data_IF_641127110289
#
_entry.id   IF_641127110289
#
_cell.length_a   1.000
_cell.length_b   1.000
_cell.length_c   1.000
_cell.angle_alpha   90.00
_cell.angle_beta   90.00
_cell.angle_gamma   90.00
#
_symmetry.space_group_name_H-M   'P 1'
#
loop_
_entity.id
_entity.type
_entity.pdbx_description
1 polymer ?
#
# COMPACT_ATOMS: atom_id res chain seq x y z
N UNK A 1 49.72 -31.76 11.65
CA UNK A 1 48.83 -30.51 11.35
C UNK A 1 49.90 -29.39 11.24
N UNK A 2 50.23 -28.85 10.54
CA UNK A 2 51.09 -27.57 10.46
C UNK A 2 50.35 -26.49 10.81
N UNK A 3 50.64 -25.57 11.84
CA UNK A 3 50.91 -24.76 13.07
C UNK A 3 50.32 -23.38 11.75
N UNK A 4 50.65 -23.47 10.25
CA UNK A 4 50.72 -22.04 9.57
C UNK A 4 49.57 -22.05 9.30
N UNK A 5 48.80 -23.66 9.14
CA UNK A 5 47.64 -23.35 8.66
C UNK A 5 46.25 -23.62 9.14
N UNK A 6 46.41 -23.79 10.72
CA UNK A 6 45.72 -22.83 11.41
C UNK A 6 45.67 -21.38 12.06
N UNK A 7 46.97 -20.78 11.79
CA UNK A 7 46.73 -19.48 11.44
C UNK A 7 45.90 -19.15 10.25
N UNK A 8 46.05 -19.36 8.85
CA UNK A 8 45.42 -18.83 7.91
C UNK A 8 43.83 -19.12 7.90
N UNK A 9 43.69 -20.41 8.34
CA UNK A 9 42.04 -20.65 8.90
C UNK A 9 41.12 -19.79 9.59
N UNK A 10 42.11 -19.43 11.03
CA UNK A 10 41.88 -18.67 11.85
C UNK A 10 41.36 -17.09 11.51
N UNK A 11 42.24 -16.83 10.61
CA UNK A 11 42.67 -14.95 10.33
C UNK A 11 41.24 -15.48 9.18
N UNK A 12 41.19 -16.34 7.93
CA UNK A 12 39.66 -15.93 7.27
C UNK A 12 38.30 -16.31 7.93
N UNK A 13 38.37 -17.06 9.44
CA UNK A 13 37.12 -17.43 10.35
C UNK A 13 36.71 -15.41 10.48
N UNK A 14 37.92 -15.58 11.22
CA UNK A 14 37.66 -13.67 12.04
C UNK A 14 37.27 -12.93 10.72
N UNK A 15 38.52 -13.28 9.87
CA UNK A 15 37.30 -11.66 9.04
C UNK A 15 36.29 -11.71 8.46
N UNK A 16 35.98 -13.16 8.32
CA UNK A 16 34.45 -13.49 7.84
C UNK A 16 33.16 -12.63 8.87
N UNK A 17 33.57 -13.68 10.56
CA UNK A 17 32.86 -13.12 11.40
C UNK A 17 32.64 -10.98 11.37
N UNK A 18 33.67 -10.29 11.58
CA UNK A 18 34.22 -9.13 11.19
C UNK A 18 33.23 -8.61 10.43
N UNK A 19 33.52 -9.13 8.79
CA UNK A 19 32.88 -8.85 8.03
C UNK A 19 31.10 -8.90 8.11
N UNK A 20 31.13 -9.97 8.52
CA UNK A 20 29.12 -10.62 8.84
C UNK A 20 28.66 -9.39 9.34
N UNK A 21 29.75 -8.57 10.74
CA UNK A 21 29.17 -8.40 11.91
C UNK A 21 28.95 -6.77 11.44
N UNK A 22 29.99 -6.36 10.73
CA UNK A 22 30.29 -4.62 10.18
C UNK A 22 29.00 -4.63 8.92
N UNK A 23 29.06 -5.46 7.83
CA UNK A 23 27.78 -5.64 7.09
C UNK A 23 25.92 -5.69 8.09
N UNK A 24 26.10 -6.31 9.08
CA UNK A 24 25.11 -6.20 9.75
C UNK A 24 24.60 -4.82 10.65
N UNK A 25 25.77 -4.56 10.99
CA UNK A 25 25.54 -3.09 11.47
C UNK A 25 24.98 -2.04 10.65
N UNK A 26 25.71 -1.87 9.27
CA UNK A 26 25.75 -0.85 8.52
C UNK A 26 24.16 -1.15 8.11
N UNK A 27 23.63 -2.29 7.58
CA UNK A 27 22.47 -2.66 7.17
C UNK A 27 21.43 -2.33 8.32
N UNK A 28 21.56 -2.06 9.20
CA UNK A 28 20.80 -1.51 10.65
C UNK A 28 20.93 -0.30 10.75
N UNK A 29 21.91 0.02 10.74
CA UNK A 29 21.96 1.55 11.11
C UNK A 29 21.33 2.71 10.39
N UNK A 30 20.87 2.04 9.70
CA UNK A 30 20.32 3.51 8.43
C UNK A 30 18.74 3.85 8.90
N UNK A 31 18.35 3.27 9.64
CA UNK A 31 16.95 3.97 10.43
C UNK A 31 17.14 5.24 10.29
N UNK A 32 17.86 6.42 10.90
CA UNK A 32 17.62 7.81 11.12
C UNK A 32 17.60 8.54 9.47
N UNK A 33 18.05 7.99 8.53
CA UNK A 33 18.05 8.24 7.26
C UNK A 33 17.04 8.05 6.49
N UNK A 34 16.60 6.59 6.79
CA UNK A 34 14.74 6.30 5.99
C UNK A 34 14.28 6.87 6.99
N UNK A 35 13.75 7.53 7.99
CA UNK A 35 12.99 8.50 8.53
C UNK A 35 12.96 9.84 8.14
N UNK A 36 13.88 10.13 7.69
CA UNK A 36 14.55 11.32 7.12
C UNK A 36 13.75 11.48 5.72
N UNK A 37 14.15 10.16 4.88
CA UNK A 37 13.87 10.33 3.79
C UNK A 37 12.20 9.86 4.07
N UNK A 38 11.38 9.49 4.60
CA UNK A 38 10.25 9.20 4.86
C UNK A 38 9.65 10.29 5.14
N UNK A 39 9.69 11.17 6.18
CA UNK A 39 9.76 12.78 6.23
C UNK A 39 9.64 14.09 5.11
N UNK A 40 10.93 13.36 4.32
CA UNK A 40 11.08 14.45 3.42
C UNK A 40 10.21 14.53 2.00
N UNK A 41 9.31 13.11 2.04
CA UNK A 41 8.10 12.72 1.17
C UNK A 41 6.81 13.60 1.63
N UNK A 42 6.77 14.11 3.10
CA UNK A 42 5.95 14.86 3.49
C UNK A 42 6.25 15.98 3.89
N UNK A 43 6.95 16.66 3.25
CA UNK A 43 6.65 17.91 3.56
C UNK A 43 5.56 18.75 3.29
N UNK A 44 5.11 19.85 3.57
CA UNK A 44 3.98 20.49 3.21
C UNK A 44 3.26 21.05 1.55
N UNK A 45 3.04 21.32 0.95
CA UNK A 45 2.99 21.91 0.04
C UNK A 45 3.26 24.03 0.62
N UNK A 46 3.87 24.30 -0.44
CA UNK A 46 4.14 25.69 -0.72
C UNK A 46 2.74 26.54 -1.21
N UNK A 47 2.41 27.82 -1.40
CA UNK A 47 1.34 28.48 -1.39
C UNK A 47 0.93 28.43 -3.01
N UNK A 48 2.33 27.99 -3.64
CA UNK A 48 2.54 28.22 -5.16
C UNK A 48 3.30 27.34 -5.73
N UNK A 49 2.69 25.71 -5.71
CA UNK A 49 3.99 24.14 -6.25
C UNK A 49 3.90 24.36 -7.03
N UNK A 50 5.03 24.11 -7.77
CA UNK A 50 5.55 23.50 -8.89
C UNK A 50 4.45 22.51 -9.20
N UNK A 51 3.98 21.66 -10.71
CA UNK A 51 3.50 20.39 -10.60
C UNK A 51 4.43 19.25 -10.57
N UNK A 52 5.38 19.39 -10.54
CA UNK A 52 6.20 18.10 -9.80
C UNK A 52 6.07 17.57 -8.23
N UNK A 53 5.64 18.93 -7.68
CA UNK A 53 5.21 18.77 -5.67
C UNK A 53 3.78 18.60 -5.63
N UNK A 54 2.99 18.37 -6.74
CA UNK A 54 1.35 17.92 -6.95
C UNK A 54 1.84 16.27 -7.21
N UNK A 55 2.46 15.67 -7.90
CA UNK A 55 3.16 14.76 -7.83
C UNK A 55 4.13 13.98 -6.91
N UNK A 56 4.60 14.77 -6.14
CA UNK A 56 5.56 14.03 -4.81
C UNK A 56 3.87 13.78 -3.91
N UNK A 57 2.81 14.72 -3.75
CA UNK A 57 1.62 14.35 -2.73
C UNK A 57 0.67 13.01 -3.45
N UNK A 58 0.87 12.82 -4.99
CA UNK A 58 0.26 12.35 -5.67
C UNK A 58 0.79 10.51 -5.50
N UNK A 59 2.06 10.47 -5.21
CA UNK A 59 2.97 9.14 -5.25
C UNK A 59 2.75 8.85 -3.53
N UNK A 60 2.09 9.43 -2.68
CA UNK A 60 2.44 9.35 -0.88
C UNK A 60 0.64 8.09 -1.11
N UNK A 61 0.20 7.71 -2.32
CA UNK A 61 -1.12 7.10 -2.16
C UNK A 61 -0.78 5.40 -1.89
N UNK A 62 -1.80 4.51 -1.48
CA UNK A 62 -1.33 3.48 -1.34
C UNK A 62 -1.08 2.71 -2.42
N UNK A 63 -0.59 1.16 -2.75
CA UNK A 63 -0.79 0.72 -4.09
C UNK A 63 -0.10 -1.10 -3.75
N UNK A 64 0.00 -1.74 -4.15
CA UNK A 64 0.14 -3.42 -4.34
C UNK A 64 1.74 -3.27 -4.17
N UNK A 65 2.10 -4.08 -2.95
CA UNK A 65 3.35 -4.29 -2.85
C UNK A 65 4.57 -2.89 -2.51
N UNK A 66 3.52 -2.23 -2.33
CA UNK A 66 4.57 -0.79 -2.52
C UNK A 66 5.57 -0.39 -3.84
N UNK A 67 5.12 -1.02 -5.04
CA UNK A 67 5.33 -1.46 -6.59
C UNK A 67 5.39 0.17 -6.59
N UNK A 68 4.29 0.84 -6.62
CA UNK A 68 4.64 2.29 -6.92
C UNK A 68 4.24 2.04 -9.20
N UNK A 69 3.52 1.48 -9.48
CA UNK A 69 3.17 1.23 -10.77
C UNK A 69 2.69 2.27 -11.36
N UNK A 70 2.88 3.62 -11.27
CA UNK A 70 2.49 4.95 -11.81
C UNK A 70 3.72 5.74 -12.55
N UNK A 71 3.42 6.37 -13.63
CA UNK A 71 4.28 7.40 -14.24
C UNK A 71 3.81 8.66 -14.18
N UNK A 72 4.18 9.95 -14.49
CA UNK A 72 3.77 10.92 -14.65
C UNK A 72 4.03 12.31 -15.73
N UNK A 73 3.07 12.67 -16.81
CA UNK A 73 3.16 13.48 -17.70
C UNK A 73 2.76 14.61 -17.59
N UNK A 74 4.11 15.66 -17.12
CA UNK A 74 3.59 17.15 -17.03
C UNK A 74 3.42 17.87 -18.35
N UNK A 75 2.44 18.61 -18.31
CA UNK A 75 1.60 19.55 -19.44
C UNK A 75 1.52 20.48 -18.70
N UNK A 76 1.06 21.71 -20.43
CA UNK A 76 0.64 23.01 -19.90
C UNK A 76 -1.14 22.92 -19.32
N UNK A 77 -0.87 22.92 -17.78
CA UNK A 77 -2.37 23.04 -17.22
C UNK A 77 -3.17 21.17 -17.36
N UNK A 78 -2.16 20.24 -17.37
CA UNK A 78 -2.44 18.91 -17.64
C UNK A 78 -1.38 17.94 -16.54
N UNK A 79 -1.32 17.04 -15.62
CA UNK A 79 -0.73 15.91 -15.42
C UNK A 79 -1.32 14.85 -15.84
N UNK A 80 -0.67 14.02 -16.56
CA UNK A 80 -1.51 12.55 -17.18
C UNK A 80 -0.78 11.59 -16.19
N UNK A 81 -1.61 10.58 -15.99
CA UNK A 81 -1.32 9.49 -14.41
C UNK A 81 -1.57 7.91 -15.35
N UNK A 82 -0.37 7.81 -15.78
CA UNK A 82 -0.06 6.54 -16.60
C UNK A 82 0.54 5.60 -16.06
N UNK A 83 -0.11 4.05 -16.37
CA UNK A 83 0.42 2.85 -15.71
C UNK A 83 1.83 2.69 -16.15
N UNK A 84 2.70 1.85 -15.09
CA UNK A 84 3.88 1.35 -15.13
C UNK A 84 3.80 0.01 -15.31
N UNK A 85 3.81 -0.61 -16.42
CA UNK A 85 3.17 -2.44 -16.45
C UNK A 85 4.72 -2.68 -16.31
N UNK A 86 6.02 -2.58 -16.16
CA UNK A 86 7.34 -2.90 -16.11
C UNK A 86 7.35 -3.14 -13.70
N UNK A 87 6.10 -2.38 -13.73
CA UNK A 87 5.89 -2.75 -11.72
C UNK A 87 4.80 -3.39 -11.59
N UNK A 88 4.47 -4.20 -12.50
CA UNK A 88 3.05 -5.16 -12.33
C UNK A 88 3.45 -6.02 -11.32
N UNK A 89 2.79 -6.74 -10.70
CA UNK A 89 2.50 -8.18 -10.12
C UNK A 89 1.90 -9.45 -10.57
N UNK A 90 2.08 -9.72 -11.87
CA UNK A 90 1.36 -10.78 -12.40
C UNK A 90 1.13 -12.02 -11.51
N UNK A 91 1.53 -12.04 -10.57
CA UNK A 91 0.86 -13.46 -10.14
C UNK A 91 0.22 -13.18 -9.10
N UNK A 92 -0.15 -12.36 -8.25
CA UNK A 92 -1.15 -12.10 -7.22
C UNK A 92 -2.14 -10.90 -8.03
N UNK A 93 -1.79 -10.11 -8.87
CA UNK A 93 -2.84 -9.26 -9.98
C UNK A 93 -2.68 -9.50 -11.52
N UNK A 94 -2.81 -10.78 -11.94
CA UNK A 94 -2.62 -10.93 -13.24
C UNK A 94 -3.20 -10.23 -14.50
N UNK A 95 -4.02 -9.63 -14.25
CA UNK A 95 -5.31 -8.40 -14.93
C UNK A 95 -4.97 -7.10 -14.70
N UNK A 96 -4.11 -6.82 -13.92
CA UNK A 96 -3.84 -5.37 -13.66
C UNK A 96 -4.73 -4.76 -12.71
N UNK A 97 -5.72 -5.55 -12.25
CA UNK A 97 -6.57 -4.70 -11.04
C UNK A 97 -6.30 -4.01 -10.14
N UNK A 98 -5.44 -4.74 -9.31
CA UNK A 98 -4.56 -3.86 -8.15
C UNK A 98 -3.63 -2.71 -8.87
N UNK A 99 -3.09 -3.16 -10.02
CA UNK A 99 -2.53 -1.84 -10.63
C UNK A 99 -3.32 -0.48 -10.91
N UNK A 100 -4.81 -0.73 -11.78
CA UNK A 100 -5.62 0.82 -11.74
C UNK A 100 -6.19 0.64 -10.34
N UNK A 101 -6.45 0.01 -9.16
CA UNK A 101 -6.88 0.74 -8.25
C UNK A 101 -5.86 1.89 -7.61
N UNK A 102 -4.74 1.08 -7.45
CA UNK A 102 -3.26 2.04 -7.29
C UNK A 102 -3.15 3.50 -8.11
N UNK A 103 -3.12 3.34 -9.38
CA UNK A 103 -3.56 4.80 -10.63
C UNK A 103 -4.78 5.62 -9.62
N UNK A 104 -6.18 4.83 -9.38
CA UNK A 104 -6.75 5.64 -8.89
C UNK A 104 -6.79 6.36 -7.46
N UNK A 105 -6.09 5.93 -6.52
CA UNK A 105 -5.74 6.39 -5.13
C UNK A 105 -4.80 7.40 -5.38
N UNK A 106 -3.90 7.35 -6.23
CA UNK A 106 -2.25 8.41 -6.67
C UNK A 106 -3.23 9.44 -7.34
N UNK A 107 -4.57 8.77 -8.43
CA UNK A 107 -5.27 10.09 -8.87
C UNK A 107 -6.11 11.10 -8.15
N UNK A 108 -6.70 10.25 -7.19
CA UNK A 108 -7.22 11.53 -5.99
C UNK A 108 -6.48 12.14 -5.30
N UNK A 109 -5.68 11.65 -4.79
CA UNK A 109 -4.43 12.42 -4.10
C UNK A 109 -3.90 14.17 -4.92
N UNK A 110 -3.75 13.57 -6.31
CA UNK A 110 -3.36 14.63 -7.00
C UNK A 110 -4.33 15.51 -7.45
N UNK A 111 -5.20 15.10 -7.42
CA UNK A 111 -6.73 16.10 -7.30
C UNK A 111 -6.78 16.74 -6.01
N UNK A 112 -6.86 16.20 -4.64
CA UNK A 112 -6.88 16.90 -3.85
C UNK A 112 -5.82 17.71 -3.60
N UNK A 113 -4.53 18.08 -4.06
CA UNK A 113 -3.35 18.07 -3.48
C UNK A 113 -3.63 19.55 -4.36
N UNK A 114 -3.89 19.37 -5.71
CA UNK A 114 -4.31 20.47 -6.89
C UNK A 114 -5.56 21.49 -6.32
N UNK A 115 -6.45 21.00 -6.17
CA UNK A 115 -7.42 21.79 -5.72
C UNK A 115 -7.05 22.59 -4.69
N UNK A 116 -6.88 21.88 -3.56
CA UNK A 116 -5.62 22.81 -2.04
C UNK A 116 -4.44 23.92 -2.71
N UNK A 117 -4.42 23.81 -3.76
CA UNK A 117 -3.10 24.75 -4.32
C UNK A 117 -4.21 25.74 -5.77
N UNK A 118 -5.15 25.91 -5.75
CA UNK A 118 -6.17 26.08 -6.37
C UNK A 118 -6.37 26.41 -8.07
N UNK A 119 -5.82 24.67 -7.91
CA UNK A 119 -5.63 24.12 -9.56
C UNK A 119 -6.78 23.13 -9.69
N UNK A 120 -8.09 24.16 -9.89
CA UNK A 120 -9.40 22.93 -10.04
C UNK A 120 -9.70 21.94 -11.56
N UNK A 121 -9.78 21.00 -11.22
CA UNK A 121 -10.25 20.05 -12.73
C UNK A 121 -10.79 18.72 -12.34
N UNK A 122 -11.12 18.28 -13.54
CA UNK A 122 -11.73 16.56 -13.25
C UNK A 122 -10.38 15.25 -13.70
N UNK A 123 -10.45 14.55 -13.25
CA UNK A 123 -9.73 13.79 -13.63
C UNK A 123 -10.86 12.74 -14.78
N UNK A 124 -9.86 12.31 -16.10
CA UNK A 124 -10.87 11.70 -17.02
C UNK A 124 -10.34 10.02 -17.13
N UNK A 125 -10.59 9.39 -17.36
CA UNK A 125 -9.76 7.96 -17.18
C UNK A 125 -10.46 7.64 -18.79
N UNK A 126 -8.88 7.14 -19.96
CA UNK A 126 -8.90 6.89 -21.45
C UNK A 126 -8.21 5.82 -21.54
N UNK A 127 -8.85 4.66 -21.92
CA UNK A 127 -9.09 3.40 -22.15
C UNK A 127 -8.41 3.46 -23.11
N UNK A 128 -8.68 4.25 -24.48
CA UNK A 128 -7.69 3.90 -25.63
C UNK A 128 -6.37 4.63 -25.74
N UNK A 129 -5.91 5.14 -24.57
CA UNK A 129 -4.53 5.42 -24.26
C UNK A 129 -3.83 4.80 -23.47
N UNK A 130 -4.08 3.44 -23.71
CA UNK A 130 -3.34 2.67 -22.93
C UNK A 130 -3.67 2.51 -20.84
N UNK A 131 -4.86 3.26 -21.20
CA UNK A 131 -5.69 3.23 -19.62
C UNK A 131 -4.98 4.19 -18.75
N UNK A 132 -4.56 5.31 -18.98
CA UNK A 132 -4.18 6.81 -18.95
C UNK A 132 -5.57 7.59 -18.55
N UNK A 133 -4.58 8.59 -17.14
CA UNK A 133 -5.95 8.86 -16.73
C UNK A 133 -4.99 10.66 -16.50
N UNK A 134 -6.22 10.75 -17.35
CA UNK A 134 -5.87 12.68 -17.93
C UNK A 134 -7.09 13.69 -16.65
N UNK A 135 -5.52 14.43 -16.24
CA UNK A 135 -6.26 15.12 -15.20
C UNK A 135 -5.79 17.03 -15.59
N UNK A 136 -7.05 17.38 -16.21
CA UNK A 136 -6.70 18.64 -16.65
C UNK A 136 -7.11 19.66 -15.84
N UNK A 137 -6.52 20.86 -15.56
CA UNK A 137 -6.66 21.60 -14.60
C UNK A 137 -6.82 23.53 -15.31
N UNK A 138 -8.01 23.99 -14.43
CA UNK A 138 -7.59 25.97 -14.56
C UNK A 138 -7.71 26.29 -13.43
N UNK A 139 -7.05 27.54 -13.06
CA UNK A 139 -6.49 28.13 -11.67
C UNK A 139 -7.93 28.94 -11.01
N UNK A 140 -8.13 28.73 -9.90
CA UNK A 140 -8.91 28.71 -9.23
C UNK A 140 -8.55 29.36 -7.86
N UNK A 141 -10.02 29.42 -6.60
CA UNK A 141 -9.60 29.30 -5.75
C UNK A 141 -9.56 28.15 -4.87
N UNK A 142 -8.26 28.30 -3.88
CA UNK A 142 -7.30 27.23 -3.19
C UNK A 142 -9.42 26.24 -2.19
N UNK A 143 -9.57 25.18 -2.03
CA UNK A 143 -9.59 24.52 -1.50
C UNK A 143 -9.37 24.01 -0.06
N UNK A 144 -9.41 24.07 0.89
CA UNK A 144 -9.49 23.88 2.07
C UNK A 144 -10.33 22.49 2.25
N UNK A 145 -9.41 21.13 2.37
CA UNK A 145 -10.04 19.90 2.05
C UNK A 145 -9.39 19.36 3.32
N UNK A 146 -10.05 18.45 4.91
CA UNK A 146 -9.76 17.72 5.68
C UNK A 146 -9.16 16.38 4.67
N UNK A 147 -9.40 15.71 4.20
CA UNK A 147 -8.87 15.03 3.08
C UNK A 147 -7.51 15.25 2.54
N UNK A 148 -7.10 16.59 2.10
CA UNK A 148 -5.73 17.12 1.70
C UNK A 148 -4.77 16.80 2.99
N UNK A 149 -5.32 17.50 4.10
CA UNK A 149 -4.28 17.16 5.46
C UNK A 149 -4.06 15.79 5.67
N UNK A 150 -4.64 15.03 5.04
CA UNK A 150 -4.60 13.92 5.64
C UNK A 150 -3.51 13.03 4.87
N UNK A 151 -3.47 13.34 3.23
CA UNK A 151 -2.65 12.92 2.60
C UNK A 151 -1.13 12.15 3.46
N UNK A 152 -0.02 12.97 3.66
CA UNK A 152 0.76 13.58 4.44
C UNK A 152 0.73 12.28 5.55
N UNK A 153 -0.19 11.77 6.49
CA UNK A 153 -0.26 11.44 7.35
C UNK A 153 -0.86 9.49 7.46
N UNK A 154 -1.42 9.68 5.96
CA UNK A 154 -2.13 8.54 5.89
C UNK A 154 -0.39 7.16 5.35
N UNK A 155 -1.24 6.04 6.26
CA UNK A 155 -0.37 4.84 6.13
C UNK A 155 -1.02 3.65 6.12
N UNK A 156 -0.67 2.73 5.48
CA UNK A 156 -0.82 1.24 5.67
C UNK A 156 -0.27 0.76 6.93
N UNK A 157 -1.77 0.28 7.82
CA UNK A 157 -0.91 0.21 9.19
C UNK A 157 -0.83 -1.73 9.84
N UNK A 158 -0.07 -2.35 9.30
CA UNK A 158 -0.74 -3.62 9.78
C UNK A 158 0.08 -4.53 11.40
N UNK A 159 0.16 -3.47 11.83
CA UNK A 159 -0.16 -3.73 13.33
C UNK A 159 -1.62 -4.43 14.11
N UNK A 160 -1.43 -4.45 15.41
CA UNK A 160 -2.68 -4.94 15.76
C UNK A 160 -3.52 -3.93 16.25
N UNK A 161 -4.58 -3.46 16.40
CA UNK A 161 -5.56 -2.26 16.83
C UNK A 161 -6.04 -2.68 18.38
N UNK A 162 -7.07 -1.75 18.90
CA UNK A 162 -7.49 -2.01 20.16
C UNK A 162 -8.54 -2.73 20.27
N UNK A 163 -9.30 -2.75 19.35
CA UNK A 163 -10.92 -4.08 19.06
C UNK A 163 -11.80 -3.05 19.32
N UNK A 164 -11.59 -2.01 19.71
CA UNK A 164 -12.80 -1.23 20.36
C UNK A 164 -13.67 -0.71 18.86
N UNK A 165 -14.73 -1.04 18.26
CA UNK A 165 -16.16 -0.32 18.11
C UNK A 165 -15.43 1.22 17.44
N UNK A 166 -16.12 1.87 16.71
CA UNK A 166 -16.20 2.54 16.10
C UNK A 166 -17.29 3.74 16.37
N UNK A 167 -17.70 4.74 16.90
CA UNK A 167 -19.16 5.63 16.62
C UNK A 167 -19.79 5.41 15.12
N UNK A 168 -21.00 5.32 15.60
CA UNK A 168 -21.75 5.61 14.07
C UNK A 168 -21.22 6.68 13.22
N UNK A 169 -21.24 7.61 14.01
CA UNK A 169 -20.76 9.30 13.35
C UNK A 169 -19.94 8.91 12.43
N UNK A 170 -18.77 8.41 13.23
CA UNK A 170 -17.20 7.96 12.39
C UNK A 170 -17.53 6.96 10.98
N UNK A 171 -18.20 5.94 10.99
CA UNK A 171 -18.97 5.05 10.28
C UNK A 171 -19.43 5.78 9.11
N UNK A 172 -20.57 6.91 9.49
CA UNK A 172 -20.88 7.50 8.58
C UNK A 172 -20.36 8.79 7.53
N UNK A 173 -18.85 9.29 8.20
CA UNK A 173 -18.25 9.79 7.74
C UNK A 173 -17.34 9.46 6.69
N UNK A 174 -17.04 7.87 7.35
CA UNK A 174 -15.97 6.90 5.92
C UNK A 174 -16.94 7.06 4.72
N UNK A 175 -18.28 6.38 5.13
CA UNK A 175 -19.04 6.17 4.17
C UNK A 175 -19.21 7.57 3.19
N UNK A 176 -19.26 8.42 3.47
CA UNK A 176 -19.49 9.82 2.79
C UNK A 176 -18.64 9.95 2.39
N UNK A 177 -17.20 10.12 2.89
CA UNK A 177 -16.18 10.20 2.39
C UNK A 177 -16.01 9.51 1.21
N UNK A 178 -15.97 7.93 1.00
CA UNK A 178 -15.86 7.43 0.24
C UNK A 178 -16.83 7.03 -1.36
N UNK A 179 -17.90 7.80 -1.12
CA UNK A 179 -18.88 8.57 -2.08
C UNK A 179 -18.14 8.77 -3.17
N UNK A 180 -18.05 7.45 -4.27
CA UNK A 180 -17.93 7.42 -5.82
C UNK A 180 -18.55 6.96 -6.60
N UNK A 181 -19.18 7.73 -8.02
CA UNK A 181 -20.04 7.42 -8.47
C UNK A 181 -19.49 5.89 -9.63
N UNK A 182 -20.58 4.95 -9.42
CA UNK A 182 -20.11 3.45 -9.92
C UNK A 182 -19.22 2.81 -8.76
N UNK A 183 -19.10 3.01 -7.26
CA UNK A 183 -18.77 2.27 -6.50
C UNK A 183 -19.50 2.20 -5.61
N UNK A 184 -20.12 0.91 -4.61
CA UNK A 184 -20.40 0.45 -3.25
C UNK A 184 -19.57 0.33 -2.78
N UNK A 185 -19.83 0.87 -1.10
CA UNK A 185 -18.57 0.55 -0.32
C UNK A 185 -19.82 -0.07 0.94
N UNK A 186 -19.04 -1.46 0.87
CA UNK A 186 -19.97 -2.04 2.58
C UNK A 186 -19.17 -2.37 3.65
N UNK A 187 -19.73 -1.71 4.88
CA UNK A 187 -18.84 -1.81 5.92
C UNK A 187 -19.30 -2.88 7.05
N UNK A 188 -18.62 -3.79 7.33
CA UNK A 188 -19.12 -4.91 8.19
C UNK A 188 -18.36 -4.70 9.44
N UNK A 189 -19.28 -4.44 10.34
CA UNK A 189 -18.90 -4.35 12.05
C UNK A 189 -19.03 -5.08 12.51
N UNK A 190 -19.72 -6.00 12.42
CA UNK A 190 -20.71 -7.13 13.62
C UNK A 190 -19.48 -8.33 13.57
N UNK A 191 -19.42 -8.85 14.84
CA UNK A 191 -18.39 -9.89 15.03
C UNK A 191 -18.33 -11.09 14.42
N UNK A 192 -19.70 -11.49 13.70
CA UNK A 192 -19.95 -12.95 13.22
C UNK A 192 -19.03 -12.27 11.61
N UNK A 193 -19.62 -10.97 11.07
CA UNK A 193 -19.34 -11.10 9.73
C UNK A 193 -17.90 -10.81 9.64
N UNK A 194 -17.44 -10.23 10.42
CA UNK A 194 -15.83 -10.13 10.49
C UNK A 194 -14.75 -11.03 10.66
N UNK A 195 -15.49 -12.41 11.16
CA UNK A 195 -14.68 -13.76 11.53
C UNK A 195 -14.94 -14.16 9.97
N UNK A 196 -16.31 -14.17 9.44
CA UNK A 196 -16.56 -14.58 7.87
C UNK A 196 -15.42 -14.63 7.14
N UNK A 197 -14.96 -12.93 7.25
CA UNK A 197 -13.98 -12.07 6.31
C UNK A 197 -12.55 -12.98 6.45
N UNK A 198 -12.37 -13.00 8.17
CA UNK A 198 -11.42 -13.42 8.55
C UNK A 198 -10.71 -14.84 8.38
N UNK A 199 -11.66 -15.68 8.52
CA UNK A 199 -11.28 -17.19 7.90
C UNK A 199 -11.23 -17.30 6.59
N UNK A 200 -11.74 -16.20 5.51
CA UNK A 200 -11.54 -15.96 4.16
C UNK A 200 -9.96 -15.62 3.91
N UNK A 201 -9.92 -14.67 4.86
CA UNK A 201 -8.51 -14.14 4.72
C UNK A 201 -7.70 -15.16 4.71
N UNK A 202 -7.65 -16.50 5.85
CA UNK A 202 -6.53 -16.93 6.18
C UNK A 202 -6.57 -18.16 4.91
N UNK A 203 -7.80 -18.62 4.35
CA UNK A 203 -8.13 -19.49 3.29
C UNK A 203 -7.48 -18.83 2.58
N UNK A 204 -7.35 -17.51 1.87
CA UNK A 204 -6.39 -16.93 0.88
C UNK A 204 -5.32 -16.57 0.99
N UNK A 205 -5.11 -16.67 2.30
CA UNK A 205 -3.15 -16.53 2.33
C UNK A 205 -2.79 -17.77 2.41
N UNK A 206 -3.49 -19.25 2.90
CA UNK A 206 -2.86 -20.36 2.83
C UNK A 206 -2.61 -20.85 1.58
N UNK A 207 -3.71 -20.60 0.35
CA UNK A 207 -3.56 -20.83 -0.89
C UNK A 207 -2.45 -20.15 -1.75
N UNK A 208 -2.17 -18.81 -1.13
CA UNK A 208 -1.22 -18.08 -1.78
C UNK A 208 0.33 -18.56 -1.36
N UNK A 209 0.59 -18.38 0.11
CA UNK A 209 1.80 -19.37 0.47
C UNK A 209 2.06 -20.80 0.29
N UNK A 210 1.14 -21.59 -0.24
CA UNK A 210 1.11 -22.87 -1.11
C UNK A 210 1.71 -22.73 -2.77
N UNK A 211 1.34 -21.81 -3.24
CA UNK A 211 2.10 -21.41 -4.58
C UNK A 211 3.61 -20.51 -4.68
N UNK A 212 4.52 -21.19 -5.22
CA UNK A 212 5.63 -21.07 -5.33
C UNK A 212 6.14 -19.81 -6.15
N UNK A 213 5.07 -19.85 -7.07
CA UNK A 213 4.81 -18.32 -7.72
C UNK A 213 4.93 -17.50 -7.01
N UNK A 214 3.42 -17.25 -6.50
CA UNK A 214 3.54 -15.86 -5.24
C UNK A 214 4.83 -15.93 -4.19
N UNK A 215 5.15 -16.86 -3.55
CA UNK A 215 6.06 -16.87 -2.64
C UNK A 215 7.47 -16.13 -4.00
N UNK A 216 7.42 -16.60 -4.51
CA UNK A 216 8.55 -16.07 -5.19
C UNK A 216 8.29 -14.07 -6.30
N UNK A 217 7.54 -14.05 -6.30
CA UNK A 217 6.87 -12.29 -6.51
C UNK A 217 6.93 -11.92 -5.15
N UNK A 218 6.46 -12.30 -4.46
CA UNK A 218 6.87 -12.07 -2.91
C UNK A 218 7.75 -10.98 -2.41
N UNK A 219 8.70 -12.18 -2.19
CA UNK A 219 10.06 -11.98 -1.89
C UNK A 219 10.75 -11.01 -3.04
N UNK A 220 10.48 -10.57 -4.43
CA UNK A 220 11.38 -9.71 -5.20
C UNK A 220 10.70 -8.33 -3.98
N UNK A 221 9.77 -8.17 -3.79
CA UNK A 221 9.30 -6.73 -3.52
C UNK A 221 9.61 -6.69 -1.71
N UNK A 222 10.38 -7.67 -0.71
CA UNK A 222 10.65 -7.19 -0.01
C UNK A 222 11.91 -6.77 0.39
N UNK A 223 12.08 -5.65 1.41
CA UNK A 223 12.93 -5.25 2.21
C UNK A 223 13.33 -5.43 3.46
N UNK A 224 14.32 -5.91 3.61
CA UNK A 224 14.92 -6.60 5.01
C UNK A 224 14.92 -5.32 5.90
N UNK A 225 15.31 -4.13 5.78
CA UNK A 225 16.16 -3.47 6.53
C UNK A 225 15.88 -2.05 5.74
N UNK A 226 16.57 -1.40 6.65
CA UNK A 226 16.27 -0.14 5.75
C UNK A 226 17.01 0.73 4.79
N UNK A 227 18.48 0.21 5.27
CA UNK A 227 19.20 0.24 3.85
C UNK A 227 19.07 -0.20 2.59
N UNK A 228 18.32 -1.51 2.51
CA UNK A 228 17.60 -2.23 1.15
C UNK A 228 16.93 -1.71 0.78
N UNK A 229 15.10 -0.59 1.81
CA UNK A 229 14.71 0.15 1.45
C UNK A 229 15.03 2.10 0.97
N UNK A 230 16.26 1.75 1.10
CA UNK A 230 16.81 3.25 0.83
C UNK A 230 17.22 3.33 -0.92
N UNK A 231 17.56 2.17 -0.56
CA UNK A 231 18.36 1.75 -2.26
C UNK A 231 17.59 2.10 -3.07
N UNK A 232 15.89 1.14 -2.95
CA UNK A 232 15.25 1.38 -4.19
C UNK A 232 14.04 2.16 -3.84
N UNK A 233 13.74 2.53 -1.82
CA UNK A 233 12.28 3.42 -2.22
C UNK A 233 11.49 2.56 -2.42
N UNK A 234 10.82 1.44 -2.84
CA UNK A 234 10.19 0.69 -3.18
C UNK A 234 9.65 -0.50 -1.96
N UNK A 235 8.80 -1.32 -2.32
CA UNK A 235 8.53 -2.68 -1.61
C UNK A 235 8.06 -2.66 -0.56
N UNK A 236 7.66 -3.70 0.09
CA UNK A 236 7.47 -4.01 1.64
C UNK A 236 8.80 -4.27 2.65
N UNK A 237 9.13 -2.82 3.63
CA UNK A 237 10.26 -2.72 4.18
C UNK A 237 9.33 -3.59 5.61
N UNK A 238 10.18 -4.16 6.25
CA UNK A 238 9.68 -5.25 7.23
C UNK A 238 9.28 -4.31 8.66
N UNK A 239 9.93 -3.72 8.79
CA UNK A 239 9.74 -2.36 9.79
C UNK A 239 8.01 -1.72 9.39
N UNK A 240 7.93 -2.10 8.56
CA UNK A 240 6.47 -0.57 8.01
C UNK A 240 5.43 -1.51 7.93
N UNK A 241 5.97 -2.72 7.98
CA UNK A 241 5.18 -4.29 7.99
C UNK A 241 4.94 -4.77 9.56
N UNK A 242 5.61 -4.20 10.55
CA UNK A 242 5.28 -4.67 11.98
C UNK A 242 6.22 -5.77 12.40
N UNK A 243 7.11 -6.01 11.26
CA UNK A 243 8.36 -6.75 11.32
C UNK A 243 9.38 -6.79 11.77
N UNK A 244 10.33 -7.44 12.44
CA UNK A 244 12.05 -6.71 12.71
C UNK A 244 12.21 -6.59 11.63
N UNK A 245 13.77 -5.77 11.77
CA UNK A 245 14.76 -5.62 10.33
C UNK A 245 15.90 -6.33 10.55
N UNK A 246 16.05 -7.29 9.41
CA UNK A 246 16.99 -7.92 9.33
C UNK A 246 18.32 -7.89 8.00
N UNK A 247 19.22 -8.25 8.60
CA UNK A 247 20.30 -8.23 7.91
C UNK A 247 20.20 -8.77 6.09
N UNK A 248 20.93 -7.73 5.13
CA UNK A 248 20.32 -8.43 3.89
C UNK A 248 20.95 -10.22 3.80
N UNK A 249 21.77 -10.46 4.09
CA UNK A 249 22.61 -11.84 4.12
C UNK A 249 21.43 -13.02 4.61
N UNK A 250 21.10 -12.35 5.60
CA UNK A 250 20.24 -12.95 6.57
C UNK A 250 18.62 -13.20 6.33
N UNK A 251 18.22 -12.33 5.61
CA UNK A 251 16.91 -11.90 5.90
C UNK A 251 16.11 -13.20 5.06
N UNK A 252 16.76 -13.59 3.30
CA UNK A 252 15.75 -14.66 2.32
C UNK A 252 15.93 -15.85 3.36
N UNK A 253 17.12 -15.95 4.51
CA UNK A 253 17.00 -17.59 4.88
C UNK A 253 15.87 -17.84 5.81
N UNK A 254 15.91 -16.61 6.37
CA UNK A 254 14.91 -15.86 7.67
C UNK A 254 13.83 -16.46 7.53
N UNK A 255 13.42 -15.31 6.19
CA UNK A 255 11.93 -15.12 5.71
C UNK A 255 11.42 -16.90 5.39
N UNK A 256 12.33 -18.05 4.84
CA UNK A 256 11.74 -19.38 4.33
C UNK A 256 11.62 -19.94 5.37
N UNK A 257 12.02 -20.02 6.82
CA UNK A 257 12.46 -20.42 7.79
C UNK A 257 10.82 -19.77 8.50
N UNK A 258 10.78 -18.82 8.84
CA UNK A 258 9.89 -18.39 9.59
C UNK A 258 8.20 -17.74 9.18
N UNK A 259 8.73 -17.70 7.90
CA UNK A 259 7.40 -17.17 7.28
C UNK A 259 6.41 -18.21 6.81
N UNK A 260 5.84 -18.78 7.41
CA UNK A 260 5.12 -19.99 6.76
C UNK A 260 3.69 -19.50 6.77
N UNK A 261 2.61 -19.98 5.95
CA UNK A 261 1.32 -20.36 5.81
C UNK A 261 0.63 -19.76 7.20
N UNK A 262 1.04 -20.45 7.78
CA UNK A 262 0.35 -21.23 9.21
C UNK A 262 0.64 -19.90 10.38
N UNK A 263 1.84 -19.06 10.23
CA UNK A 263 1.87 -18.26 10.87
C UNK A 263 1.61 -16.55 10.65
N UNK A 264 1.70 -16.49 9.55
CA UNK A 264 0.97 -15.53 8.80
C UNK A 264 -0.45 -15.85 8.99
N UNK A 265 -0.95 -16.99 8.80
CA UNK A 265 -2.49 -16.88 9.53
C UNK A 265 -3.32 -16.54 10.56
N UNK A 266 -2.01 -16.76 11.63
CA UNK A 266 -1.88 -16.50 13.04
C UNK A 266 -2.22 -15.32 13.21
N UNK A 267 -0.86 -14.34 12.77
CA UNK A 267 -1.04 -12.66 12.52
C UNK A 267 -2.16 -12.26 11.57
N UNK A 268 -2.81 -12.58 10.48
CA UNK A 268 -3.90 -12.17 10.12
C UNK A 268 -5.27 -12.40 11.02
N UNK A 269 -5.26 -13.56 11.83
CA UNK A 269 -5.93 -13.91 12.93
C UNK A 269 -6.26 -13.08 13.92
N UNK A 270 -5.00 -12.72 14.53
CA UNK A 270 -5.25 -11.51 15.59
C UNK A 270 -5.18 -10.44 15.12
N UNK A 271 -4.90 -9.54 13.94
CA UNK A 271 -5.03 -8.42 13.35
C UNK A 271 -6.60 -8.11 12.53
N UNK A 272 -7.66 -9.20 12.42
CA UNK A 272 -8.53 -9.08 12.38
C UNK A 272 -9.68 -8.98 13.19
N UNK A 273 -9.43 -9.90 14.34
CA UNK A 273 -9.88 -9.86 15.59
C UNK A 273 -10.13 -8.91 16.23
N UNK A 274 -8.84 -7.73 16.63
CA UNK A 274 -8.47 -6.68 16.58
C UNK A 274 -9.09 -5.27 16.04
N UNK A 275 -9.63 -5.71 15.15
CA UNK A 275 -10.68 -4.53 14.02
C UNK A 275 -11.32 -3.87 14.81
N UNK A 276 -12.02 -2.64 14.21
CA UNK A 276 -13.34 -2.11 14.55
C UNK A 276 -14.19 -2.46 13.11
N UNK A 277 -13.62 -3.00 12.17
CA UNK A 277 -14.73 -3.41 11.05
C UNK A 277 -13.80 -3.68 9.96
N UNK A 278 -14.17 -4.12 9.00
CA UNK A 278 -13.73 -4.31 7.53
C UNK A 278 -14.26 -3.66 6.92
N UNK A 279 -14.11 -2.90 5.57
CA UNK A 279 -14.71 -2.34 4.58
C UNK A 279 -14.05 -3.01 3.14
N UNK A 280 -15.47 -3.19 2.36
CA UNK A 280 -15.18 -3.83 1.38
C UNK A 280 -15.66 -3.03 0.20
N UNK A 281 -14.99 -2.95 -1.15
CA UNK A 281 -15.45 -2.23 -2.27
C UNK A 281 -15.37 -2.56 -3.12
N UNK A 282 -16.60 -2.22 -4.14
CA UNK A 282 -17.32 -2.96 -5.05
C UNK A 282 -17.21 -2.07 -6.32
N UNK A 283 -16.89 -2.09 -7.76
CA UNK A 283 -17.04 -1.32 -8.82
C UNK A 283 -18.46 -1.66 -9.54
N UNK A 284 -19.30 -1.02 -10.18
CA UNK A 284 -20.36 -1.25 -11.22
C UNK A 284 -19.51 -2.04 -12.22
N UNK A 285 -18.85 -2.15 -12.57
CA UNK A 285 -18.18 -3.11 -13.34
C UNK A 285 -17.00 -3.79 -13.26
N UNK A 286 -16.34 -5.07 -13.89
CA UNK A 286 -15.39 -5.41 -14.01
C UNK A 286 -13.92 -4.95 -14.65
N UNK A 287 -14.27 -3.75 -14.96
CA UNK A 287 -13.71 -3.16 -15.77
C UNK A 287 -12.25 -1.80 -15.65
N UNK A 288 -11.69 -1.31 -15.88
CA UNK A 288 -9.94 -0.27 -15.70
C UNK A 288 -10.60 0.96 -14.79
N UNK A 289 -11.67 1.16 -15.82
CA UNK A 289 -11.89 2.44 -15.06
C UNK A 289 -12.79 2.33 -14.14
N UNK A 290 -13.49 1.54 -14.26
CA UNK A 290 -14.29 1.23 -12.23
C UNK A 290 -13.29 0.82 -11.46
N UNK A 291 -12.20 0.32 -11.77
CA UNK A 291 -10.98 0.00 -10.51
C UNK A 291 -10.58 1.31 -10.37
N UNK A 292 -10.31 2.11 -11.68
CA UNK A 292 -9.55 3.27 -10.70
C UNK A 292 -10.41 4.23 -9.89
N UNK A 293 -12.18 3.93 -9.97
CA UNK A 293 -13.03 4.47 -9.66
C UNK A 293 -13.34 3.81 -7.66
N UNK A 294 -13.06 2.51 -7.56
CA UNK A 294 -12.79 1.96 -6.68
C UNK A 294 -11.42 2.47 -5.68
N UNK A 295 -10.14 2.79 -6.70
CA UNK A 295 -8.88 3.16 -6.12
C UNK A 295 -9.55 5.12 -5.15
N UNK A 296 -9.87 5.39 -6.21
CA UNK A 296 -10.36 6.69 -5.72
C UNK A 296 -10.95 7.04 -4.17
N UNK A 297 -12.32 5.98 -4.46
CA UNK A 297 -13.21 5.55 -3.05
C UNK A 297 -12.26 5.31 -2.19
N UNK A 298 -11.66 4.13 -2.48
CA UNK A 298 -10.63 3.55 -1.18
C UNK A 298 -9.55 4.77 -0.56
N UNK A 299 -9.08 5.85 -1.90
CA UNK A 299 -8.03 6.87 -1.04
C UNK A 299 -9.21 7.56 -0.06
N UNK A 300 -9.86 7.96 -0.67
CA UNK A 300 -10.94 9.15 0.22
C UNK A 300 -11.13 8.55 1.54
N UNK A 301 -11.69 7.05 1.68
CA UNK A 301 -12.11 6.34 2.67
C UNK A 301 -11.00 6.08 3.93
N UNK A 302 -9.32 6.59 3.52
CA UNK A 302 -8.16 5.75 3.95
C UNK A 302 -8.08 7.49 4.50
N UNK A 303 -8.29 8.42 3.70
CA UNK A 303 -7.87 9.86 4.43
C UNK A 303 -8.77 10.45 5.06
N UNK A 304 -10.14 9.73 5.23
CA UNK A 304 -10.95 10.29 6.13
C UNK A 304 -10.87 9.69 7.64
N UNK A 305 -10.25 8.40 7.36
CA UNK A 305 -10.03 7.42 8.61
C UNK A 305 -8.82 8.15 9.13
N UNK A 306 -7.82 8.49 8.21
CA UNK A 306 -6.76 8.76 8.72
C UNK A 306 -6.72 10.68 9.79
N UNK A 307 -7.83 11.45 8.84
CA UNK A 307 -8.20 12.51 9.81
C UNK A 307 -9.15 12.30 11.16
N UNK A 308 -9.50 11.34 11.26
CA UNK A 308 -10.30 10.75 12.24
C UNK A 308 -9.47 10.24 13.25
N UNK A 309 -8.23 10.03 13.02
CA UNK A 309 -6.70 8.99 14.33
C UNK A 309 -7.50 7.12 13.74
N UNK A 310 -8.00 7.23 12.55
CA UNK A 310 -8.54 5.66 12.63
C UNK A 310 -7.35 4.95 11.41
N UNK A 311 -6.65 3.79 11.61
CA UNK A 311 -5.99 2.91 11.10
C UNK A 311 -6.43 2.02 9.62
N UNK A 312 -6.02 2.22 8.33
CA UNK A 312 -6.68 0.94 7.58
C UNK A 312 -4.99 -0.13 7.48
N UNK A 313 -5.65 -1.20 6.82
CA UNK A 313 -4.86 -2.36 5.92
C UNK A 313 -5.29 -2.84 5.27
N UNK A 314 -4.64 -3.57 4.51
CA UNK A 314 -5.32 -3.78 3.22
C UNK A 314 -5.07 -5.73 3.66
N UNK A 315 -6.44 -6.45 3.45
CA UNK A 315 -6.37 -7.87 3.52
C UNK A 315 -7.12 -8.53 2.79
N UNK A 316 -6.40 -8.24 0.99
CA UNK A 316 -6.84 -8.13 -0.19
C UNK A 316 -6.70 -10.00 -0.33
N UNK A 317 -7.02 -11.18 0.21
CA UNK A 317 -6.36 -12.25 -0.11
C UNK A 317 -8.23 -12.93 -0.43
N UNK A 318 -9.37 -12.41 -0.13
CA UNK A 318 -10.33 -12.69 -0.54
C UNK A 318 -10.77 -12.62 -2.35
N UNK A 319 -9.93 -11.57 -2.68
CA UNK A 319 -9.89 -11.16 -3.76
C UNK A 319 -9.19 -11.12 -4.60
N UNK A 320 -7.83 -11.42 -4.40
CA UNK A 320 -6.42 -11.84 -5.19
C UNK A 320 -7.03 -13.34 -5.52
N UNK A 321 -7.86 -13.79 -4.41
CA UNK A 321 -7.48 -15.41 -4.63
C UNK A 321 -9.22 -15.57 -5.11
N UNK A 322 -9.11 -15.80 -6.94
CA UNK A 322 -10.14 -15.87 -7.52
C UNK A 322 -11.31 -16.98 -7.51
N UNK A 323 -11.14 -18.26 -6.93
CA UNK A 323 -11.71 -18.78 -6.33
C UNK A 323 -12.66 -18.20 -4.77
N UNK A 324 -12.10 -17.26 -4.08
CA UNK A 324 -12.89 -17.18 -3.06
C UNK A 324 -14.07 -15.58 -3.51
N UNK A 325 -13.69 -14.99 -4.74
CA UNK A 325 -14.48 -13.85 -4.95
C UNK A 325 -15.99 -14.32 -4.93
N UNK A 326 -16.49 -15.45 -5.43
CA UNK A 326 -17.73 -15.71 -5.01
C UNK A 326 -18.56 -15.69 -3.90
N UNK A 327 -17.73 -16.52 -3.38
CA UNK A 327 -17.97 -16.65 -1.84
C UNK A 327 -18.24 -15.26 -0.79
N UNK A 328 -17.32 -14.66 -1.13
CA UNK A 328 -17.30 -13.23 -0.65
C UNK A 328 -18.26 -11.85 -1.39
N UNK A 329 -18.72 -12.47 -2.77
CA UNK A 329 -19.54 -11.60 -3.28
C UNK A 329 -20.86 -12.27 -2.68
N UNK A 330 -21.26 -13.30 -2.35
CA UNK A 330 -22.33 -14.00 -1.60
C UNK A 330 -22.64 -13.10 -0.21
N UNK A 331 -21.26 -13.16 0.53
CA UNK A 331 -21.52 -12.75 1.99
C UNK A 331 -22.24 -11.49 1.83
N UNK A 332 -21.49 -10.93 1.19
CA UNK A 332 -22.34 -9.01 0.81
C UNK A 332 -23.29 -8.58 0.22
N UNK A 333 -24.17 -9.82 -0.11
CA UNK A 333 -25.48 -9.95 -1.16
C UNK A 333 -25.27 -9.52 -2.42
N UNK A 334 -24.06 -9.16 -2.90
CA UNK A 334 -23.73 -8.93 -4.20
C UNK A 334 -23.14 -10.02 -5.35
N UNK A 335 -24.40 -11.42 -5.02
CA UNK A 335 -23.83 -12.47 -6.18
C UNK A 335 -23.63 -11.76 -7.24
N UNK A 336 -22.44 -12.71 -8.12
CA UNK A 336 -22.58 -12.57 -9.66
C UNK A 336 -21.51 -11.13 -9.72
N UNK A 337 -21.22 -10.29 -8.63
CA UNK A 337 -20.19 -9.01 -8.95
C UNK A 337 -18.77 -9.79 -8.51
N UNK A 338 -17.87 -8.62 -8.71
CA UNK A 338 -16.41 -9.02 -8.26
C UNK A 338 -16.17 -8.16 -7.09
N UNK A 339 -15.81 -8.43 -5.85
CA UNK A 339 -15.46 -7.72 -4.98
C UNK A 339 -13.97 -7.23 -5.55
N UNK A 340 -13.60 -6.08 -4.84
CA UNK A 340 -12.32 -5.45 -5.77
C UNK A 340 -11.59 -5.18 -4.39
N UNK A 341 -11.80 -4.67 -3.25
CA UNK A 341 -10.76 -4.34 -2.20
C UNK A 341 -11.07 -5.11 -1.27
N UNK A 342 -10.52 -5.39 0.00
CA UNK A 342 -11.28 -5.37 1.57
C UNK A 342 -9.93 -4.88 2.07
N UNK A 343 -10.18 -3.50 2.78
CA UNK A 343 -9.85 -3.21 4.20
C UNK A 343 -10.04 -3.52 5.72
N UNK A 344 -9.12 -4.23 6.48
CA UNK A 344 -9.77 -3.82 8.07
C UNK A 344 -9.18 -2.31 8.36
N UNK A 345 -10.08 -1.86 9.24
CA UNK A 345 -9.68 -0.35 10.33
C UNK A 345 -10.29 -0.45 11.48
N UNK A 346 -9.33 0.35 12.13
CA UNK A 346 -10.01 0.11 13.77
C UNK A 346 -8.25 1.40 14.06
N UNK A 347 -8.52 1.32 15.36
CA UNK A 347 -7.65 2.53 16.28
C UNK A 347 -6.35 1.67 16.41
N UNK A 348 -4.99 1.95 16.81
CA UNK A 348 -3.57 1.29 16.95
C UNK A 348 -2.43 2.34 17.05
N UNK A 349 -1.28 1.82 17.23
CA UNK A 349 0.03 2.48 17.18
C UNK A 349 0.25 3.14 15.82
N UNK A 350 0.99 4.17 15.02
CA UNK A 350 1.43 4.30 13.77
C UNK A 350 2.99 3.16 13.92
N UNK A 351 3.38 2.86 12.47
CA UNK A 351 4.23 1.93 12.17
C UNK A 351 5.43 3.07 11.28
N UNK A 352 5.98 2.76 10.55
CA UNK A 352 7.60 3.46 10.04
C UNK A 352 6.40 3.62 8.84
N UNK A 353 6.66 4.49 8.20
CA UNK A 353 6.09 5.12 6.55
C UNK A 353 6.48 4.37 5.78
N UNK A 354 6.13 4.05 4.99
CA UNK A 354 7.03 3.30 3.62
C UNK A 354 7.30 4.30 2.62
N UNK A 355 8.45 4.17 1.82
CA UNK A 355 8.95 5.12 1.12
C UNK A 355 8.64 5.64 0.02
N UNK A 356 9.12 6.42 -0.48
CA UNK A 356 8.39 6.46 -2.40
C UNK A 356 9.86 6.91 -3.01
N UNK A 357 9.72 6.67 -4.35
CA UNK A 357 10.50 7.00 -5.34
C UNK A 357 10.67 8.56 -5.71
N UNK A 358 11.67 9.20 -5.81
CA UNK A 358 12.01 9.79 -6.26
C UNK A 358 10.98 10.72 -7.13
N UNK A 359 10.30 12.25 -7.27
CA UNK A 359 9.59 12.21 -7.66
C UNK A 359 10.41 12.18 -9.87
N UNK A 360 11.45 12.39 -9.62
CA UNK A 360 12.24 12.41 -10.94
C UNK A 360 12.30 11.41 -11.29
N UNK A 361 12.14 9.98 -10.30
CA UNK A 361 12.14 8.49 -11.00
C UNK A 361 10.84 8.48 -11.44
N UNK A 362 9.49 8.86 -11.47
CA UNK A 362 8.45 8.47 -11.76
C UNK A 362 7.62 9.59 -12.93
N UNK A 363 8.37 10.89 -13.14
CA UNK A 363 8.30 11.28 -14.45
C UNK A 363 8.40 10.45 -15.42
N UNK A 364 7.43 10.98 -16.47
CA UNK A 364 7.44 10.31 -18.36
C UNK A 364 8.53 11.34 -18.78
N UNK A 365 8.78 10.76 -19.83
CA UNK A 365 9.83 11.73 -20.85
C UNK A 365 8.81 12.39 -21.82
#
# INVERSE_FOLDING_TARGET
MNRRNLLLGGGAAALGVVGAGWAGLHDLSSMTAYDAAAAAARIPLGGNPALAELVRFATLAPNGHNTQPWRFRLGTNRIDVLPDFSRRTPVVDPDDHHLFVSLGCTTENLVLAAAASGHRGAAVFAPDDGGTIGFAFRPGPPVDDPLFWAIPKRQSTRGRYDGRSLPTAELRDLAVAAAVPGVELILMTERRDRAIVRDMVIDGNSRQMADPAFVRELKQWLRYNPHAALRTRDGLFSAASGNPALPSWAGPALFDRFVTARSENDRYARQLDSSAGVAIFLGAKADPDHWVRVGRACQRFALQATALGIKCAFVNQPVEVAGLRPELAALIGAPGMRPDLVLRFGRGPALPYALRRPVAAVLAA
#
